data_IF_479536918939
#
_entry.id   IF_479536918939
#
_cell.length_a   1.000
_cell.length_b   1.000
_cell.length_c   1.000
_cell.angle_alpha   90.00
_cell.angle_beta   90.00
_cell.angle_gamma   90.00
#
_symmetry.space_group_name_H-M   'P 1'
#
loop_
_entity.id
_entity.type
_entity.pdbx_description
1 polymer ?
#
# COMPACT_ATOMS: atom_id res chain seq x y z
N UNK A 1 -46.32 16.77 19.12
CA UNK A 1 -45.57 16.31 18.10
C UNK A 1 -44.80 16.86 16.65
N UNK A 2 -43.58 17.25 17.24
CA UNK A 2 -42.90 18.18 16.38
C UNK A 2 -41.94 17.26 15.12
N UNK A 3 -42.16 17.63 14.04
CA UNK A 3 -41.46 16.93 13.00
C UNK A 3 -39.98 17.84 12.79
N UNK A 4 -38.95 16.76 13.19
CA UNK A 4 -37.69 17.38 13.12
C UNK A 4 -36.39 16.47 12.46
N UNK A 5 -36.42 17.50 11.19
CA UNK A 5 -35.06 17.05 9.91
C UNK A 5 -35.17 15.84 9.14
N UNK A 6 -35.20 16.32 8.18
CA UNK A 6 -34.99 15.52 7.02
C UNK A 6 -33.53 15.16 6.87
N UNK A 7 -33.05 14.45 7.62
CA UNK A 7 -31.62 14.20 7.17
C UNK A 7 -31.41 13.74 6.37
N UNK A 8 -31.12 14.59 5.11
CA UNK A 8 -29.83 14.41 4.50
C UNK A 8 -29.92 12.71 3.49
N UNK A 9 -30.92 12.18 2.89
CA UNK A 9 -30.93 11.45 1.98
C UNK A 9 -29.93 10.98 1.27
N UNK A 10 -29.24 12.51 0.74
CA UNK A 10 -28.35 12.70 -0.52
C UNK A 10 -26.64 12.52 0.04
N UNK A 11 -26.54 11.95 1.45
CA UNK A 11 -25.06 11.85 2.64
C UNK A 11 -24.87 10.31 2.07
N UNK A 12 -25.93 9.48 2.35
CA UNK A 12 -25.51 8.16 2.51
C UNK A 12 -24.86 7.47 1.88
N UNK A 13 -24.38 7.97 0.28
CA UNK A 13 -23.63 7.21 -0.58
C UNK A 13 -22.14 7.64 -0.03
N UNK A 14 -21.96 8.70 0.95
CA UNK A 14 -20.11 9.13 1.28
C UNK A 14 -20.15 7.97 2.44
N UNK A 15 -21.45 7.39 2.78
CA UNK A 15 -20.99 6.19 3.88
C UNK A 15 -20.70 4.93 3.13
N UNK A 16 -20.99 4.36 2.31
CA UNK A 16 -20.96 3.17 1.53
C UNK A 16 -19.73 2.98 0.66
N UNK A 17 -18.82 4.38 -0.03
CA UNK A 17 -17.50 4.69 0.36
C UNK A 17 -16.62 3.94 1.45
N UNK A 18 -16.00 2.95 0.92
CA UNK A 18 -14.94 2.02 1.56
C UNK A 18 -13.89 2.57 2.87
N UNK A 19 -13.63 4.16 3.32
CA UNK A 19 -12.65 4.53 3.47
C UNK A 19 -13.32 4.51 4.74
N UNK A 20 -12.78 3.47 5.61
CA UNK A 20 -13.26 3.74 7.32
C UNK A 20 -12.85 4.81 8.07
N UNK A 21 -11.84 5.25 7.97
CA UNK A 21 -11.06 6.88 8.20
C UNK A 21 -12.19 7.65 8.45
N UNK A 22 -12.95 8.23 7.28
CA UNK A 22 -14.33 9.09 7.14
C UNK A 22 -15.70 9.05 7.74
N UNK A 23 -15.78 7.70 7.78
CA UNK A 23 -16.44 7.16 9.16
C UNK A 23 -16.05 7.63 10.55
N UNK A 24 -14.77 7.21 10.63
CA UNK A 24 -14.49 7.30 12.21
C UNK A 24 -14.57 8.95 12.66
N UNK A 25 -13.98 9.69 11.53
CA UNK A 25 -14.16 11.19 11.52
C UNK A 25 -15.82 11.75 11.35
N UNK A 26 -16.43 11.48 10.84
CA UNK A 26 -17.69 11.71 11.04
C UNK A 26 -18.56 10.93 12.58
N UNK A 27 -18.52 9.92 13.12
CA UNK A 27 -18.34 9.13 14.35
C UNK A 27 -18.06 10.44 15.29
N UNK A 28 -16.69 11.12 15.34
CA UNK A 28 -16.17 12.17 16.08
C UNK A 28 -16.66 13.69 16.11
N UNK A 29 -17.73 13.82 15.04
CA UNK A 29 -17.96 15.30 14.50
C UNK A 29 -19.54 14.97 15.44
N UNK A 30 -20.39 13.81 14.94
CA UNK A 30 -21.53 13.69 15.19
C UNK A 30 -21.89 13.02 16.50
N UNK A 31 -21.14 12.54 17.62
CA UNK A 31 -21.36 11.91 18.64
C UNK A 31 -21.81 12.27 20.00
N UNK A 32 -21.56 13.83 19.97
CA UNK A 32 -22.53 14.46 20.93
C UNK A 32 -24.41 14.85 20.72
N UNK A 33 -24.39 14.41 19.54
CA UNK A 33 -26.07 15.08 18.71
C UNK A 33 -26.54 13.47 18.65
N UNK A 34 -26.21 12.34 18.96
CA UNK A 34 -27.06 11.29 18.31
C UNK A 34 -26.33 10.29 19.17
N UNK A 35 -25.06 10.16 19.98
CA UNK A 35 -24.80 9.18 20.78
C UNK A 35 -24.09 8.29 20.16
N UNK A 36 -23.12 8.18 20.57
CA UNK A 36 -21.72 6.69 19.92
C UNK A 36 -22.18 5.64 19.96
N UNK A 37 -23.06 4.90 20.68
CA UNK A 37 -23.73 3.66 20.19
C UNK A 37 -24.36 3.72 19.67
N UNK A 38 -25.32 4.69 19.00
CA UNK A 38 -26.53 4.28 18.18
C UNK A 38 -25.75 4.55 16.35
N UNK A 39 -24.51 5.42 16.35
CA UNK A 39 -23.64 5.83 15.45
C UNK A 39 -23.04 4.44 14.92
N UNK A 40 -22.42 3.78 16.12
CA UNK A 40 -21.79 2.65 15.85
C UNK A 40 -22.38 1.26 15.14
N UNK A 41 -23.39 1.34 15.54
CA UNK A 41 -24.51 0.62 14.92
C UNK A 41 -24.91 0.83 13.30
N UNK A 42 -25.47 2.36 13.62
CA UNK A 42 -26.06 2.92 11.78
C UNK A 42 -24.90 2.71 10.60
N UNK A 43 -23.33 2.65 11.31
CA UNK A 43 -22.85 2.79 10.46
C UNK A 43 -21.91 1.06 10.14
N UNK A 44 -22.80 -0.02 11.10
CA UNK A 44 -22.30 -1.32 11.15
C UNK A 44 -20.84 -1.04 11.65
N UNK A 45 -20.15 -0.13 12.40
CA UNK A 45 -18.78 -0.23 13.23
C UNK A 45 -18.82 -1.14 14.33
N UNK A 46 -18.03 -2.06 14.71
CA UNK A 46 -18.21 -2.68 15.86
C UNK A 46 -16.89 -1.66 16.54
N UNK A 47 -17.59 -1.51 18.08
CA UNK A 47 -16.94 -0.78 19.29
C UNK A 47 -15.58 -0.44 19.02
N UNK A 48 -14.77 -2.31 19.22
CA UNK A 48 -14.01 -2.41 19.34
C UNK A 48 -12.63 -1.60 18.23
N UNK A 49 -13.21 -1.48 16.83
CA UNK A 49 -12.49 -1.04 16.01
C UNK A 49 -12.23 0.89 15.83
N UNK A 50 -13.90 1.40 16.47
CA UNK A 50 -13.92 2.78 16.69
C UNK A 50 -12.56 2.93 17.87
N UNK A 51 -12.95 2.23 19.28
CA UNK A 51 -11.79 2.78 20.18
C UNK A 51 -10.55 2.41 20.06
N UNK A 52 -10.37 1.34 19.58
CA UNK A 52 -9.08 0.89 18.58
C UNK A 52 -8.23 2.25 18.21
N UNK A 53 -9.12 2.87 17.32
CA UNK A 53 -8.52 3.85 16.31
C UNK A 53 -8.75 4.97 17.31
N UNK A 54 -9.25 5.21 18.40
CA UNK A 54 -9.36 6.50 19.07
C UNK A 54 -8.34 6.79 20.32
N UNK A 55 -7.85 5.30 20.47
CA UNK A 55 -6.63 4.75 21.55
C UNK A 55 -4.97 5.10 20.89
N UNK A 56 -5.31 5.26 20.05
CA UNK A 56 -3.94 5.49 19.33
C UNK A 56 -2.56 4.64 19.44
N UNK A 57 -2.51 3.39 19.84
CA UNK A 57 -1.52 2.96 20.84
C UNK A 57 -0.23 2.40 20.29
N UNK A 58 -0.38 2.35 18.88
CA UNK A 58 0.85 2.32 18.13
C UNK A 58 1.35 3.86 17.08
N UNK A 59 0.52 4.78 17.65
CA UNK A 59 1.09 6.57 17.43
C UNK A 59 2.80 6.47 17.13
N UNK A 60 3.24 6.00 18.08
CA UNK A 60 4.92 6.20 18.28
C UNK A 60 5.45 5.67 17.56
N UNK A 61 4.99 3.85 17.27
CA UNK A 61 5.31 3.01 15.88
C UNK A 61 5.39 3.70 14.86
N UNK A 62 3.79 4.05 14.62
CA UNK A 62 3.96 5.00 12.94
C UNK A 62 4.80 6.26 12.69
N UNK A 63 5.30 7.08 13.77
CA UNK A 63 5.94 7.95 13.51
C UNK A 63 7.49 7.38 14.01
N UNK A 64 8.42 6.81 14.52
CA UNK A 64 9.15 5.98 14.32
C UNK A 64 9.35 5.53 12.48
N UNK A 65 8.45 4.69 12.42
CA UNK A 65 8.27 3.92 10.96
C UNK A 65 8.67 5.05 10.10
N UNK A 66 7.26 5.99 10.45
CA UNK A 66 7.84 7.36 9.29
C UNK A 66 9.15 7.68 9.41
N UNK A 67 9.06 8.49 9.79
CA UNK A 67 11.09 8.79 10.54
C UNK A 67 12.02 8.24 9.60
N UNK A 68 11.85 6.83 9.72
CA UNK A 68 12.89 5.89 9.08
C UNK A 68 12.55 6.15 7.37
N UNK A 69 11.47 5.46 7.16
CA UNK A 69 11.07 5.86 5.53
C UNK A 69 11.42 7.29 5.05
N UNK A 70 11.43 8.59 5.64
CA UNK A 70 11.82 9.84 5.42
C UNK A 70 13.36 9.70 4.81
N UNK A 71 14.05 8.92 6.09
CA UNK A 71 15.43 8.48 5.70
C UNK A 71 16.00 7.96 4.97
N UNK A 72 14.87 6.68 4.27
CA UNK A 72 15.62 6.52 3.17
C UNK A 72 15.46 7.15 1.82
N UNK A 73 13.90 8.03 1.82
CA UNK A 73 13.95 8.97 0.75
C UNK A 73 14.80 9.86 0.56
N UNK A 74 15.42 10.39 1.78
CA UNK A 74 16.45 11.53 1.82
C UNK A 74 17.71 10.97 1.19
N UNK A 75 18.54 9.88 1.61
CA UNK A 75 19.64 9.30 1.16
C UNK A 75 19.29 8.56 -0.57
N UNK A 76 18.37 8.11 -0.66
CA UNK A 76 17.67 7.18 -1.68
C UNK A 76 17.95 8.81 -2.94
N UNK A 77 17.30 10.29 -2.79
CA UNK A 77 17.73 11.27 -3.51
C UNK A 77 19.28 11.89 -3.62
N UNK A 78 19.90 11.60 -2.20
CA UNK A 78 21.20 11.90 -2.00
C UNK A 78 22.27 11.24 -3.08
N UNK A 79 22.03 10.24 -3.31
CA UNK A 79 22.53 9.33 -3.93
C UNK A 79 21.78 9.18 -5.73
N UNK A 80 21.15 10.11 -6.22
CA UNK A 80 20.25 10.08 -7.21
C UNK A 80 19.56 8.70 -7.44
N UNK A 81 19.20 7.95 -6.57
CA UNK A 81 18.17 6.68 -7.22
C UNK A 81 19.70 5.60 -7.33
N UNK A 82 20.17 5.92 -6.98
CA UNK A 82 21.42 4.78 -7.86
C UNK A 82 21.64 3.48 -6.60
N UNK A 83 20.96 3.87 -5.62
CA UNK A 83 21.76 2.68 -4.54
C UNK A 83 20.18 1.80 -4.15
N UNK A 84 20.35 0.64 -4.24
CA UNK A 84 19.54 -0.91 -3.92
C UNK A 84 19.40 -1.03 -2.37
N UNK A 85 18.53 -1.44 -1.77
CA UNK A 85 17.92 -1.67 -0.38
C UNK A 85 19.11 -2.79 0.33
N UNK A 86 20.26 -3.52 -0.64
CA UNK A 86 21.63 -3.86 0.51
C UNK A 86 22.07 -2.33 0.47
N UNK A 87 22.52 -1.38 0.30
CA UNK A 87 23.66 -0.63 0.17
C UNK A 87 22.55 0.52 1.39
N UNK A 88 21.04 1.08 0.89
CA UNK A 88 20.09 1.13 1.90
C UNK A 88 20.80 0.89 3.48
N UNK A 89 20.59 -0.57 3.81
CA UNK A 89 20.87 -1.00 4.94
C UNK A 89 22.28 -0.48 5.97
N UNK A 90 23.26 -0.74 4.54
CA UNK A 90 24.32 -0.26 5.46
C UNK A 90 24.60 1.35 5.69
N UNK A 91 23.98 2.16 5.33
CA UNK A 91 23.98 3.59 5.55
C UNK A 91 22.48 3.38 6.49
N UNK A 92 21.98 3.01 6.86
CA UNK A 92 20.87 3.30 7.93
C UNK A 92 21.64 2.76 9.00
N UNK A 93 22.51 1.38 8.85
CA UNK A 93 23.55 0.94 10.33
C UNK A 93 24.36 1.94 10.46
N UNK A 94 24.67 2.88 9.64
CA UNK A 94 26.01 3.88 10.28
C UNK A 94 24.97 5.27 10.40
N UNK A 95 23.81 5.23 10.40
CA UNK A 95 22.82 6.21 11.43
C UNK A 95 22.44 5.62 12.38
N UNK A 96 23.03 4.39 12.96
CA UNK A 96 22.85 4.07 14.08
C UNK A 96 21.41 3.25 14.24
N UNK A 97 20.73 2.58 13.00
CA UNK A 97 19.21 2.41 12.58
C UNK A 97 19.68 0.78 11.93
N UNK A 98 19.41 -0.19 13.20
CA UNK A 98 19.59 -1.58 12.50
C UNK A 98 18.34 -2.00 12.33
N UNK A 99 18.16 -2.29 10.71
CA UNK A 99 16.81 -3.14 10.19
C UNK A 99 17.67 -4.16 9.88
N UNK A 100 16.32 -5.23 9.03
CA UNK A 100 16.20 -6.43 9.15
C UNK A 100 16.41 -6.22 6.87
N UNK A 101 17.48 -6.60 6.58
CA UNK A 101 17.65 -6.81 4.78
C UNK A 101 15.88 -6.43 4.09
N UNK A 102 14.65 -7.26 4.77
CA UNK A 102 13.43 -7.48 4.17
C UNK A 102 12.59 -6.23 5.08
N UNK A 103 12.98 -5.96 6.02
CA UNK A 103 12.32 -4.46 6.48
C UNK A 103 12.75 -3.51 5.71
N UNK A 104 13.99 -3.11 5.89
CA UNK A 104 14.56 -2.34 4.33
C UNK A 104 13.82 -2.83 2.74
N UNK A 105 14.15 -3.53 2.08
CA UNK A 105 13.21 -3.95 0.97
C UNK A 105 11.86 -3.73 1.54
N UNK A 106 10.94 -3.65 1.76
CA UNK A 106 9.07 -3.50 2.29
C UNK A 106 9.22 -1.98 2.42
N UNK A 107 9.79 -1.57 3.10
CA UNK A 107 10.06 0.39 2.58
C UNK A 107 10.38 0.71 1.26
N UNK A 108 11.03 0.47 1.35
CA UNK A 108 11.94 0.89 0.00
C UNK A 108 11.11 0.49 -1.31
N UNK A 109 10.76 -0.93 -1.45
CA UNK A 109 9.59 -1.22 -2.63
C UNK A 109 8.49 -1.75 -2.72
N UNK A 110 7.96 -1.65 -1.39
CA UNK A 110 6.08 -1.96 -1.56
C UNK A 110 5.62 -0.77 -0.97
N UNK A 111 6.02 0.03 0.24
CA UNK A 111 5.60 1.26 1.03
C UNK A 111 6.13 2.64 -0.38
N UNK A 112 7.33 2.50 -0.23
CA UNK A 112 7.59 3.79 -1.23
C UNK A 112 7.81 3.89 -2.97
N UNK A 113 7.66 2.82 -2.90
CA UNK A 113 8.18 2.32 -4.51
C UNK A 113 9.46 2.87 -5.50
N UNK A 114 10.39 2.81 -4.48
CA UNK A 114 11.81 2.82 -5.11
C UNK A 114 12.33 1.83 -5.37
N UNK A 115 12.04 1.44 -6.71
CA UNK A 115 12.71 0.55 -7.24
C UNK A 115 13.76 1.10 -8.17
N UNK A 116 15.02 0.19 -8.42
CA UNK A 116 15.99 0.57 -9.77
C UNK A 116 15.60 0.33 -11.03
N UNK A 117 15.29 1.47 -11.86
CA UNK A 117 14.57 1.70 -12.91
C UNK A 117 13.20 1.84 -13.09
N UNK A 118 12.84 2.37 -14.01
CA UNK A 118 10.98 2.43 -14.40
C UNK A 118 10.93 1.17 -14.97
N UNK A 119 11.89 0.65 -15.63
CA UNK A 119 11.04 -0.72 -16.51
C UNK A 119 11.70 -1.71 -16.01
N UNK A 120 12.19 -2.03 -14.70
CA UNK A 120 12.11 -2.80 -13.77
C UNK A 120 10.47 -3.25 -13.27
N UNK A 121 10.29 -2.44 -12.89
CA UNK A 121 8.40 -1.64 -12.06
C UNK A 121 7.69 -2.10 -12.86
N UNK A 122 8.02 -2.06 -14.58
CA UNK A 122 6.75 -2.40 -15.22
C UNK A 122 6.63 -4.02 -15.59
N UNK A 123 7.85 -4.80 -15.54
CA UNK A 123 8.42 -6.31 -15.29
C UNK A 123 7.56 -6.56 -14.10
N UNK A 124 7.75 -5.74 -12.99
CA UNK A 124 7.22 -6.74 -11.72
C UNK A 124 6.01 -6.15 -11.25
N UNK A 125 4.95 -5.24 -12.59
CA UNK A 125 4.00 -5.00 -12.14
C UNK A 125 3.26 -6.56 -12.76
N UNK A 126 3.76 -6.68 -13.76
CA UNK A 126 3.14 -7.58 -14.43
C UNK A 126 3.19 -9.02 -13.86
N UNK A 127 4.41 -8.92 -13.59
CA UNK A 127 4.36 -10.15 -12.55
C UNK A 127 3.98 -10.65 -11.00
N UNK A 128 3.25 -9.30 -10.78
CA UNK A 128 2.27 -9.26 -9.49
C UNK A 128 0.68 -9.54 -10.10
N UNK A 129 0.42 -8.98 -11.08
CA UNK A 129 -0.72 -9.61 -12.07
C UNK A 129 -0.76 -10.94 -12.29
N UNK A 130 0.46 -12.12 -12.04
CA UNK A 130 0.75 -13.29 -13.04
C UNK A 130 0.44 -13.79 -11.80
N UNK A 131 0.88 -13.38 -10.99
CA UNK A 131 0.87 -14.77 -9.55
C UNK A 131 -0.44 -14.96 -9.05
N UNK A 132 -1.38 -14.35 -9.71
CA UNK A 132 -3.07 -14.32 -9.12
C UNK A 132 -3.43 -15.65 -10.25
N UNK A 133 -2.60 -16.03 -11.47
CA UNK A 133 -3.05 -16.87 -12.06
C UNK A 133 -2.39 -18.30 -12.34
N UNK A 134 -2.46 -19.45 -11.66
CA UNK A 134 -1.86 -20.36 -11.75
C UNK A 134 -2.68 -21.60 -12.21
N UNK A 135 -2.47 -22.48 -12.84
CA UNK A 135 -0.81 -22.85 -13.52
C UNK A 135 -1.46 -23.25 -14.99
N UNK A 136 -0.86 -23.16 -16.15
CA UNK A 136 -0.40 -24.31 -17.16
C UNK A 136 1.08 -23.78 -18.13
N UNK A 137 1.55 -24.56 -18.78
CA UNK A 137 2.87 -24.89 -19.47
C UNK A 137 3.83 -23.15 -20.06
N UNK A 138 4.52 -22.70 -18.69
CA UNK A 138 5.48 -22.17 -18.85
C UNK A 138 6.83 -22.30 -20.20
N UNK A 139 6.86 -23.51 -20.79
CA UNK A 139 7.99 -24.17 -21.31
C UNK A 139 7.89 -23.05 -22.81
N UNK A 140 6.32 -22.84 -23.08
CA UNK A 140 6.21 -21.83 -24.43
C UNK A 140 6.59 -20.27 -24.44
N UNK A 141 6.15 -19.89 -22.92
CA UNK A 141 6.48 -18.18 -23.10
C UNK A 141 8.10 -18.38 -22.81
N UNK A 142 8.88 -18.84 -22.31
CA UNK A 142 10.01 -18.80 -22.25
C UNK A 142 10.75 -19.31 -23.19
N UNK A 143 10.69 -20.12 -24.08
CA UNK A 143 11.28 -19.98 -24.94
C UNK A 143 10.77 -18.60 -26.25
N UNK A 144 10.01 -18.23 -26.62
CA UNK A 144 9.33 -17.50 -26.67
C UNK A 144 9.88 -16.14 -26.11
N UNK A 145 10.21 -15.81 -25.30
CA UNK A 145 11.22 -14.71 -25.20
C UNK A 145 12.93 -14.82 -24.98
N UNK A 146 12.88 -15.99 -25.29
CA UNK A 146 14.67 -16.21 -25.81
C UNK A 146 14.96 -15.47 -26.91
N UNK A 147 14.09 -16.31 -27.49
CA UNK A 147 14.14 -15.50 -29.40
C UNK A 147 14.47 -14.45 -29.76
N UNK A 148 13.21 -13.24 -28.66
CA UNK A 148 13.40 -11.89 -28.88
C UNK A 148 14.64 -11.32 -28.09
N UNK A 149 15.03 -11.60 -27.60
CA UNK A 149 16.76 -11.37 -26.59
C UNK A 149 17.58 -11.85 -27.71
N UNK A 150 17.74 -12.88 -28.31
CA UNK A 150 18.74 -13.29 -29.76
C UNK A 150 18.69 -12.98 -30.81
N UNK A 151 17.32 -11.87 -31.55
CA UNK A 151 17.70 -11.26 -32.34
C UNK A 151 17.23 -12.33 -33.66
N UNK A 152 16.48 -13.53 -33.31
CA UNK A 152 16.35 -14.49 -34.06
C UNK A 152 15.04 -14.71 -34.67
N UNK A 153 14.59 -14.00 -36.27
CA UNK A 153 13.22 -14.31 -36.31
C UNK A 153 12.95 -15.80 -36.77
N UNK A 154 11.76 -16.55 -36.35
CA UNK A 154 11.11 -17.98 -36.72
C UNK A 154 10.05 -17.41 -38.19
N UNK A 155 10.69 -17.62 -38.93
CA UNK A 155 9.41 -18.12 -39.94
C UNK A 155 8.34 -19.11 -39.84
N UNK A 156 6.91 -18.59 -39.99
CA UNK A 156 6.29 -19.99 -39.80
C UNK A 156 6.51 -21.08 -41.39
N UNK A 157 7.12 -21.86 -40.67
CA UNK A 157 6.34 -23.49 -41.68
C UNK A 157 5.45 -23.53 -41.39
N UNK A 158 4.36 -24.58 -42.01
CA UNK A 158 3.29 -24.71 -42.43
C UNK A 158 3.24 -26.19 -41.23
N UNK A 159 1.52 -26.13 -41.22
CA UNK A 159 1.09 -27.22 -40.15
C UNK A 159 1.02 -27.52 -38.52
#
# INVERSE_FOLDING_TARGET
>A
MQKGSALLKKSSGILCEGNRLTAYRFIDNYKDLFGIRWLLHRLDIYPNAYYSYRRHRKAAYWEEKQRIKDQIEEIYHKHNGVDGYRMMRAYLKRADIVLSPLTVYKYMNMELGLCLSPAVNALNTVRRQLIRYSPTSWSRILTAMRSIQSGVSISPTCF
#
